data_IF_024919681032
#
_entry.id   IF_024919681032
#
_cell.length_a   1.000
_cell.length_b   1.000
_cell.length_c   1.000
_cell.angle_alpha   90.00
_cell.angle_beta   90.00
_cell.angle_gamma   90.00
#
_symmetry.space_group_name_H-M   'P 1'
#
loop_
_entity.id
_entity.type
_entity.pdbx_description
1 polymer ?
#
# COMPACT_ATOMS: atom_id res chain seq x y z
N UNK A 1 -42.40 -2.48 -10.20
CA UNK A 1 -41.90 -1.21 -10.45
C UNK A 1 -41.00 -1.02 -8.85
N UNK A 2 -42.05 -1.19 -7.84
CA UNK A 2 -40.77 -0.98 -6.30
C UNK A 2 -40.42 -2.33 -6.35
N UNK A 3 -40.58 -3.34 -6.58
CA UNK A 3 -39.96 -4.48 -6.25
C UNK A 3 -38.06 -4.32 -6.63
N UNK A 4 -38.13 -3.57 -8.33
CA UNK A 4 -37.38 -3.27 -8.76
C UNK A 4 -35.72 -2.24 -8.34
N UNK A 5 -36.64 -1.34 -7.93
CA UNK A 5 -35.91 -0.39 -6.62
C UNK A 5 -35.53 -0.22 -5.87
N UNK A 6 -35.94 -1.56 -4.79
CA UNK A 6 -35.51 -1.98 -3.55
C UNK A 6 -34.24 -2.88 -4.26
N UNK A 7 -34.56 -3.45 -5.39
CA UNK A 7 -33.43 -4.60 -5.63
C UNK A 7 -31.86 -3.71 -6.16
N UNK A 8 -32.15 -2.50 -6.63
CA UNK A 8 -30.93 -1.67 -7.25
C UNK A 8 -30.44 -1.07 -6.01
N UNK A 9 -31.51 -0.26 -5.16
CA UNK A 9 -30.78 0.36 -3.93
C UNK A 9 -29.51 -0.72 -2.99
N UNK A 10 -30.20 -1.94 -2.91
CA UNK A 10 -29.56 -2.95 -2.07
C UNK A 10 -28.06 -3.57 -2.79
N UNK A 11 -28.07 -3.22 -3.96
CA UNK A 11 -27.21 -3.25 -5.42
C UNK A 11 -25.93 -2.70 -4.78
N UNK A 12 -26.42 -1.50 -4.67
CA UNK A 12 -25.33 -0.19 -5.14
C UNK A 12 -24.52 -0.29 -3.58
N UNK A 13 -25.38 -0.16 -2.02
CA UNK A 13 -25.20 -0.25 -1.23
C UNK A 13 -23.95 -1.60 -1.00
N UNK A 14 -24.31 -3.02 -1.47
CA UNK A 14 -23.36 -3.90 -1.70
C UNK A 14 -21.57 -3.54 -2.25
N UNK A 15 -21.97 -2.84 -3.83
CA UNK A 15 -20.79 -2.77 -3.98
C UNK A 15 -20.22 -1.43 -3.66
N UNK A 16 -20.44 -0.36 -2.88
CA UNK A 16 -19.94 0.70 -2.11
C UNK A 16 -19.34 -0.32 -1.12
N UNK A 17 -19.93 -1.07 -0.29
CA UNK A 17 -19.12 -1.91 0.87
C UNK A 17 -17.96 -2.89 0.26
N UNK A 18 -18.21 -3.24 -0.93
CA UNK A 18 -16.82 -4.48 -1.12
C UNK A 18 -15.90 -3.02 -1.82
N UNK A 19 -16.33 -2.28 -1.97
CA UNK A 19 -15.09 -1.12 -2.48
C UNK A 19 -14.31 -0.54 -0.93
N UNK A 20 -15.57 -0.44 -0.35
CA UNK A 20 -14.40 0.27 1.10
C UNK A 20 -13.54 -0.63 1.49
N UNK A 21 -14.06 -1.76 1.67
CA UNK A 21 -13.55 -3.20 2.53
C UNK A 21 -12.35 -3.43 1.73
N UNK A 22 -11.87 -3.31 0.60
CA UNK A 22 -11.05 -3.65 -0.19
C UNK A 22 -10.06 -2.29 -0.32
N UNK A 23 -10.47 -1.49 -0.31
CA UNK A 23 -9.82 0.38 -0.31
C UNK A 23 -9.03 0.07 1.13
N UNK A 24 -9.83 -0.10 2.92
CA UNK A 24 -9.13 0.17 3.79
C UNK A 24 -8.23 -1.30 4.20
N UNK A 25 -8.38 -2.50 3.53
CA UNK A 25 -7.31 -3.52 3.37
C UNK A 25 -5.76 -3.12 2.66
N UNK A 26 -6.04 -2.41 1.54
CA UNK A 26 -4.73 -1.65 0.57
C UNK A 26 -4.57 -0.38 1.22
N UNK A 27 -4.80 0.56 2.15
CA UNK A 27 -4.78 1.26 2.81
C UNK A 27 -3.69 1.28 4.02
N UNK A 28 -4.23 -0.04 4.66
CA UNK A 28 -3.86 -0.53 5.63
C UNK A 28 -2.09 -1.28 5.31
N UNK A 29 -2.16 -2.06 4.24
CA UNK A 29 -1.21 -2.54 3.50
C UNK A 29 -0.10 -1.14 3.70
N UNK A 30 -0.43 -0.25 2.75
CA UNK A 30 0.43 1.53 2.81
C UNK A 30 0.77 1.64 4.58
N UNK A 31 0.06 1.50 4.99
CA UNK A 31 0.26 2.32 6.87
C UNK A 31 1.06 1.34 7.60
N UNK A 32 1.04 -0.27 6.44
CA UNK A 32 1.92 -0.74 7.24
C UNK A 32 3.44 -1.04 7.15
N UNK A 33 3.71 -0.36 5.59
CA UNK A 33 5.20 -0.29 4.97
C UNK A 33 5.91 0.93 5.45
N UNK A 34 4.94 1.97 5.68
CA UNK A 34 5.87 3.16 6.57
C UNK A 34 6.00 2.72 8.04
N UNK A 35 5.07 1.61 8.75
CA UNK A 35 5.44 1.51 9.62
C UNK A 35 6.83 0.52 10.01
N UNK A 36 6.98 0.03 8.57
CA UNK A 36 8.02 -1.17 9.05
C UNK A 36 9.40 -0.27 8.11
N UNK A 37 9.13 0.86 7.67
CA UNK A 37 10.43 1.33 6.88
C UNK A 37 10.64 2.33 8.31
N UNK A 38 10.03 2.64 9.12
CA UNK A 38 10.34 3.86 10.46
C UNK A 38 11.29 2.58 11.40
N UNK A 39 11.06 1.20 11.18
CA UNK A 39 11.59 -0.07 12.43
C UNK A 39 13.29 -0.13 11.18
N UNK A 40 12.97 -0.16 10.11
CA UNK A 40 14.54 -0.74 9.75
C UNK A 40 15.10 0.77 9.80
N UNK A 41 14.89 1.92 9.41
CA UNK A 41 15.56 3.03 9.98
C UNK A 41 15.90 3.31 11.10
N UNK A 42 14.99 2.91 12.53
CA UNK A 42 15.82 3.01 13.80
C UNK A 42 16.40 1.41 13.76
N UNK A 43 16.39 0.70 13.47
CA UNK A 43 17.21 -0.72 13.98
C UNK A 43 19.01 -0.30 13.13
N UNK A 44 18.59 0.46 11.59
CA UNK A 44 19.76 0.30 10.70
C UNK A 44 20.91 1.59 11.05
N UNK A 45 19.96 2.61 12.03
CA UNK A 45 20.27 3.70 12.43
C UNK A 45 21.09 4.63 10.97
N UNK A 46 19.94 4.28 9.83
CA UNK A 46 20.29 5.45 8.57
C UNK A 46 19.33 6.29 8.85
N UNK A 47 20.06 7.59 8.82
CA UNK A 47 18.85 8.63 8.75
C UNK A 47 18.93 10.16 8.19
N UNK A 48 17.83 10.54 7.41
CA UNK A 48 18.34 11.57 6.66
C UNK A 48 18.49 12.71 7.04
N UNK A 49 18.30 13.19 8.71
CA UNK A 49 18.18 14.74 8.65
C UNK A 49 18.92 15.17 10.18
N UNK A 50 19.41 15.45 10.48
CA UNK A 50 20.13 15.95 12.37
C UNK A 50 19.29 16.00 13.17
N UNK A 51 17.93 16.16 12.56
CA UNK A 51 16.94 16.12 14.03
C UNK A 51 16.74 14.90 14.36
N UNK A 52 16.87 13.98 13.36
CA UNK A 52 16.11 12.60 13.64
C UNK A 52 17.23 12.19 14.34
N UNK A 53 18.77 12.23 14.18
CA UNK A 53 19.80 12.17 15.19
C UNK A 53 19.68 12.24 16.91
N UNK A 54 18.38 12.97 16.95
CA UNK A 54 18.58 13.38 18.77
C UNK A 54 17.72 12.24 19.43
N UNK A 55 17.03 11.10 18.13
CA UNK A 55 16.46 10.30 18.70
C UNK A 55 16.84 9.05 18.58
N UNK A 56 17.99 9.03 18.43
CA UNK A 56 18.96 7.59 17.84
C UNK A 56 19.19 7.63 19.40
N UNK A 57 19.77 6.48 19.40
CA UNK A 57 20.43 5.24 20.66
C UNK A 57 21.57 5.05 20.34
N UNK A 58 22.49 4.77 19.25
CA UNK A 58 23.77 4.93 18.96
C UNK A 58 24.42 5.99 18.14
N UNK A 59 24.45 6.99 19.34
CA UNK A 59 25.27 8.28 18.00
C UNK A 59 26.56 7.97 17.72
N UNK A 60 27.47 7.21 18.05
CA UNK A 60 28.56 7.16 16.85
C UNK A 60 28.58 6.25 15.75
N UNK A 61 27.51 5.03 15.11
CA UNK A 61 27.31 4.66 14.24
C UNK A 61 26.54 5.44 13.50
N UNK A 62 26.07 6.37 13.69
CA UNK A 62 24.65 7.01 12.19
C UNK A 62 25.27 7.32 11.17
N UNK A 63 24.80 6.45 10.09
CA UNK A 63 24.62 6.77 8.92
C UNK A 63 24.13 8.01 8.36
N UNK A 64 24.60 9.19 8.05
CA UNK A 64 23.49 10.56 7.67
C UNK A 64 23.91 10.35 6.32
N UNK A 65 22.55 9.91 5.65
CA UNK A 65 22.47 9.69 4.09
C UNK A 65 21.36 10.60 3.70
N UNK A 66 21.78 11.68 3.53
CA UNK A 66 20.79 12.89 2.74
C UNK A 66 19.93 12.56 1.49
N UNK A 67 20.13 11.56 0.60
CA UNK A 67 19.33 10.99 -0.06
C UNK A 67 18.02 10.03 0.17
N UNK A 68 18.37 9.63 1.59
CA UNK A 68 17.56 8.34 2.38
C UNK A 68 17.70 6.93 1.56
N UNK A 69 18.93 7.05 0.95
CA UNK A 69 19.12 5.75 0.37
C UNK A 69 20.42 4.38 1.22
N UNK A 70 20.70 5.15 1.96
CA UNK A 70 21.82 4.43 3.57
C UNK A 70 21.69 3.17 3.39
N UNK A 71 20.87 2.51 3.25
CA UNK A 71 20.65 0.76 3.44
C UNK A 71 19.82 0.20 2.45
N UNK A 72 20.50 -0.91 1.28
CA UNK A 72 19.47 -1.79 0.49
C UNK A 72 18.15 -2.11 0.64
N UNK A 73 17.97 -2.25 2.69
CA UNK A 73 16.38 -2.40 2.66
C UNK A 73 16.18 -1.96 2.92
N UNK A 74 16.24 -0.12 2.88
CA UNK A 74 15.42 1.16 2.75
C UNK A 74 15.27 1.41 1.69
N UNK A 75 16.03 1.31 0.72
CA UNK A 75 15.83 1.52 -0.66
C UNK A 75 14.87 0.49 -1.22
N UNK A 76 14.91 -0.96 -1.01
CA UNK A 76 13.68 -2.03 -0.86
C UNK A 76 12.23 -1.51 -0.71
N UNK A 77 12.16 -0.87 0.32
CA UNK A 77 11.04 -1.04 1.28
C UNK A 77 10.59 0.49 0.19
N UNK A 78 11.88 1.29 0.19
CA UNK A 78 11.39 2.85 -0.58
C UNK A 78 10.45 2.18 -2.05
N UNK A 79 11.14 1.34 -2.83
CA UNK A 79 10.58 1.04 -4.09
C UNK A 79 9.41 0.28 -3.80
N UNK A 80 9.09 -0.51 -2.65
CA UNK A 80 7.68 -1.27 -2.77
C UNK A 80 6.56 -0.35 -2.30
N UNK A 81 6.86 0.76 -1.59
CA UNK A 81 5.94 1.52 -0.96
C UNK A 81 5.88 2.62 -2.21
N UNK A 82 6.77 3.14 -3.01
CA UNK A 82 6.70 4.03 -4.44
C UNK A 82 5.57 3.05 -5.35
N UNK A 83 6.28 1.61 -5.32
CA UNK A 83 5.09 0.70 -6.38
C UNK A 83 3.46 1.07 -6.54
N UNK A 84 3.16 0.72 -4.62
CA UNK A 84 1.99 0.59 -4.25
C UNK A 84 1.61 2.45 -4.05
N UNK A 85 2.12 3.19 -3.99
CA UNK A 85 1.56 4.75 -4.25
C UNK A 85 0.95 4.68 -6.05
N UNK A 86 2.17 4.26 -6.64
CA UNK A 86 1.92 4.30 -8.65
C UNK A 86 0.36 3.56 -8.32
N UNK A 87 0.31 2.81 -7.96
CA UNK A 87 -0.98 1.85 -8.41
C UNK A 87 -2.57 1.94 -7.53
N UNK A 88 -2.55 1.59 -6.20
CA UNK A 88 -3.14 1.76 -5.35
C UNK A 88 -3.85 3.00 -5.31
N UNK A 89 -3.25 4.42 -5.62
CA UNK A 89 -3.50 5.86 -5.47
C UNK A 89 -4.73 5.94 -6.82
N UNK A 90 -4.33 5.31 -8.06
CA UNK A 90 -5.06 5.35 -8.70
C UNK A 90 -6.59 4.55 -8.96
N UNK A 91 -6.18 3.57 -7.76
CA UNK A 91 -7.08 2.81 -7.90
C UNK A 91 -8.58 2.80 -7.13
N UNK A 92 -7.87 3.84 -5.93
CA UNK A 92 -9.06 4.52 -5.12
C UNK A 92 -9.89 5.33 -5.61
N UNK A 93 -8.86 6.53 -6.74
CA UNK A 93 -9.71 7.28 -6.75
C UNK A 93 -10.62 6.82 -8.45
N UNK A 94 -10.34 6.10 -9.35
CA UNK A 94 -10.70 5.60 -10.52
C UNK A 94 -12.20 4.58 -10.38
N UNK A 95 -11.78 3.65 -9.10
CA UNK A 95 -13.14 2.92 -8.63
C UNK A 95 -14.81 3.31 -8.79
N UNK A 96 -14.62 4.20 -7.22
CA UNK A 96 -15.77 4.99 -7.02
C UNK A 96 -16.34 6.08 -8.19
N UNK A 97 -15.45 6.53 -8.89
CA UNK A 97 -15.80 7.35 -10.06
C UNK A 97 -16.37 6.09 -11.40
N UNK A 98 -16.07 5.07 -11.14
CA UNK A 98 -16.11 3.98 -12.04
C UNK A 98 -17.57 3.24 -11.44
N UNK A 99 -17.64 3.41 -10.41
CA UNK A 99 -18.89 2.68 -10.06
C UNK A 99 -20.24 3.96 -10.03
N UNK A 100 -19.88 4.97 -10.21
CA UNK A 100 -21.04 5.90 -10.96
C UNK A 100 -21.29 5.93 -12.10
N UNK A 101 -20.66 5.32 -12.95
CA UNK A 101 -20.82 5.27 -14.15
C UNK A 101 -21.50 4.03 -14.59
N UNK A 102 -22.47 3.61 -14.31
CA UNK A 102 -23.47 2.17 -14.33
C UNK A 102 -22.70 0.82 -14.76
N UNK A 103 -22.39 0.24 -14.23
CA UNK A 103 -21.28 -0.66 -13.96
C UNK A 103 -21.91 -2.45 -14.33
N UNK A 104 -21.32 -3.13 -15.25
CA UNK A 104 -21.45 -4.39 -14.95
C UNK A 104 -21.71 -5.21 -13.29
N UNK A 105 -22.32 -5.69 -13.37
CA UNK A 105 -22.30 -6.58 -11.96
C UNK A 105 -21.34 -7.63 -12.26
N UNK A 106 -20.65 -8.45 -12.83
CA UNK A 106 -19.70 -9.45 -12.99
C UNK A 106 -18.36 -8.72 -12.53
N UNK A 107 -18.17 -7.56 -13.40
CA UNK A 107 -17.05 -6.63 -13.36
C UNK A 107 -16.60 -6.02 -11.95
N UNK A 108 -17.78 -5.94 -10.76
CA UNK A 108 -17.12 -5.43 -9.80
C UNK A 108 -16.82 -6.53 -8.70
N UNK A 109 -17.41 -7.75 -9.27
CA UNK A 109 -17.30 -8.50 -8.11
C UNK A 109 -15.45 -9.54 -8.29
N UNK A 110 -15.43 -9.23 -9.25
CA UNK A 110 -13.65 -9.54 -9.98
C UNK A 110 -12.91 -9.01 -9.79
N UNK A 111 -12.90 -7.71 -10.36
CA UNK A 111 -12.11 -6.44 -10.43
C UNK A 111 -11.33 -6.22 -9.15
N UNK A 112 -12.47 -5.78 -8.39
CA UNK A 112 -11.92 -5.02 -7.11
C UNK A 112 -11.29 -6.16 -6.24
N UNK A 113 -11.75 -7.27 -5.96
CA UNK A 113 -11.15 -8.49 -5.64
C UNK A 113 -9.81 -8.84 -5.85
N UNK A 114 -9.43 -9.28 -7.44
CA UNK A 114 -8.33 -9.58 -8.01
C UNK A 114 -7.56 -8.56 -8.22
N UNK A 115 -7.57 -7.54 -8.30
CA UNK A 115 -6.83 -6.09 -7.98
C UNK A 115 -5.74 -6.35 -6.79
N UNK A 116 -6.97 -6.32 -5.85
CA UNK A 116 -6.18 -6.49 -4.42
C UNK A 116 -5.36 -7.60 -4.41
N UNK A 117 -6.06 -8.90 -4.25
CA UNK A 117 -4.74 -10.17 -3.84
C UNK A 117 -3.95 -10.29 -5.37
N UNK A 118 -3.59 -9.53 -6.31
CA UNK A 118 -2.76 -9.02 -7.36
C UNK A 118 -1.55 -8.64 -6.38
N UNK A 119 -2.23 -7.43 -5.97
CA UNK A 119 -1.12 -5.77 -4.92
C UNK A 119 -0.78 -6.52 -3.89
N UNK A 120 -1.79 -7.63 -3.44
CA UNK A 120 -1.25 -8.88 -2.24
C UNK A 120 0.39 -9.83 -2.95
N UNK A 121 -0.02 -10.34 -3.70
CA UNK A 121 0.96 -10.78 -4.07
C UNK A 121 2.61 -10.26 -4.27
N UNK A 122 2.70 -9.18 -4.68
CA UNK A 122 3.64 -8.13 -5.20
C UNK A 122 3.99 -7.70 -4.14
N UNK A 123 3.75 -7.72 -2.76
CA UNK A 123 4.15 -7.56 -1.42
C UNK A 123 3.62 -8.46 -0.18
N UNK A 124 4.03 -9.82 -0.19
CA UNK A 124 3.95 -10.49 0.61
C UNK A 124 4.51 -10.70 1.85
N UNK A 125 3.98 -9.75 2.69
CA UNK A 125 4.29 -9.63 4.08
C UNK A 125 4.90 -10.65 4.97
N UNK A 126 4.42 -11.81 4.98
CA UNK A 126 4.52 -12.93 5.86
C UNK A 126 6.44 -13.26 5.42
N UNK A 127 6.97 -12.44 4.79
CA UNK A 127 8.51 -12.86 4.66
C UNK A 127 9.30 -11.49 4.25
N UNK A 128 8.90 -10.64 5.19
CA UNK A 128 9.92 -9.34 5.24
C UNK A 128 11.48 -9.69 4.58
N UNK A 129 11.74 -10.69 5.01
CA UNK A 129 13.51 -11.12 4.32
C UNK A 129 13.10 -11.47 2.77
N UNK A 130 11.89 -11.55 2.42
CA UNK A 130 11.73 -11.95 0.35
C UNK A 130 11.67 -10.63 0.29
N UNK A 131 11.34 -9.32 0.94
CA UNK A 131 12.05 -8.01 0.73
C UNK A 131 12.89 -7.62 0.24
N UNK A 132 13.69 -8.20 1.05
CA UNK A 132 15.59 -8.14 1.14
C UNK A 132 15.81 -9.05 0.04
N UNK A 133 15.10 -9.81 -0.73
CA UNK A 133 15.69 -10.90 -1.61
C UNK A 133 15.02 -10.08 -3.45
N UNK A 134 13.92 -9.36 -3.18
CA UNK A 134 13.36 -8.89 -3.89
C UNK A 134 15.21 -8.36 -5.10
N UNK A 135 15.11 -8.64 -6.42
CA UNK A 135 16.32 -8.19 -7.31
C UNK A 135 15.75 -6.68 -7.75
N UNK A 136 16.99 -5.59 -7.13
CA UNK A 136 16.62 -4.40 -7.92
C UNK A 136 16.41 -5.23 -9.29
N UNK A 137 15.55 -4.45 -9.77
CA UNK A 137 15.35 -4.36 -11.48
C UNK A 137 15.77 -3.01 -12.05
N UNK A 138 16.89 -2.98 -12.80
CA UNK A 138 17.86 -2.37 -13.30
C UNK A 138 17.00 -1.91 -14.73
#
# INVERSE_FOLDING_TARGET
>A
MLANATAEETKDELWWSIYAWWSCVLVLKMMLLTWYTGRIRVREQVIHSNEDAMWMTKKADILFCPTGDGHPDVIRIRHAHRHDIETVLPFLVFTPLWLNVETCNLTVRILIPGFALENKHLSDLRDVSFICEYPVRT
#
